data_IF_039346405024
#
_entry.id   IF_039346405024
#
_cell.length_a   1.000
_cell.length_b   1.000
_cell.length_c   1.000
_cell.angle_alpha   90.00
_cell.angle_beta   90.00
_cell.angle_gamma   90.00
#
_symmetry.space_group_name_H-M   'P 1'
#
loop_
_entity.id
_entity.type
_entity.pdbx_description
1 polymer ?
#
# COMPACT_ATOMS: atom_id res chain seq x y z
N UNK A 1 -9.41 26.00 -2.67
CA UNK A 1 -10.12 25.44 -1.94
C UNK A 1 -9.71 25.75 -0.91
N UNK A 2 -10.60 26.14 0.01
CA UNK A 2 -10.24 26.62 1.29
C UNK A 2 -10.12 25.14 2.84
N UNK A 3 -9.05 25.25 3.14
CA UNK A 3 -8.85 24.01 4.17
C UNK A 3 -9.36 24.47 5.17
N UNK A 4 -10.88 23.70 5.80
CA UNK A 4 -11.34 24.23 6.73
C UNK A 4 -10.66 23.57 8.21
N UNK A 5 -9.89 24.37 8.82
CA UNK A 5 -9.40 23.91 10.09
C UNK A 5 -10.00 23.43 11.09
N UNK A 6 -11.53 23.65 11.45
CA UNK A 6 -12.25 22.96 12.34
C UNK A 6 -12.31 21.55 11.63
N UNK A 7 -12.30 20.88 10.44
CA UNK A 7 -12.15 19.84 10.52
C UNK A 7 -10.85 18.91 11.07
N UNK A 8 -9.59 19.46 10.60
CA UNK A 8 -8.37 19.06 11.27
C UNK A 8 -8.51 18.95 13.26
N UNK A 9 -9.24 20.07 13.80
CA UNK A 9 -9.42 20.28 14.98
C UNK A 9 -10.70 19.03 15.54
N UNK A 10 -11.46 19.30 15.17
CA UNK A 10 -12.34 17.85 15.22
C UNK A 10 -11.82 16.42 15.26
N UNK A 11 -10.65 16.21 14.16
CA UNK A 11 -10.32 14.80 14.03
C UNK A 11 -9.06 14.64 15.20
N UNK A 12 -8.71 15.94 16.07
CA UNK A 12 -7.66 16.13 16.84
C UNK A 12 -8.37 15.75 18.53
N UNK A 13 -9.03 16.31 18.50
CA UNK A 13 -10.48 16.16 19.72
C UNK A 13 -11.11 15.34 20.01
N UNK A 14 -11.69 14.67 18.99
CA UNK A 14 -12.29 13.43 19.07
C UNK A 14 -11.50 12.09 19.30
N UNK A 15 -9.96 12.23 19.52
CA UNK A 15 -9.17 11.11 19.43
C UNK A 15 -8.99 11.12 20.88
N UNK A 16 -10.01 10.22 21.68
CA UNK A 16 -9.45 9.35 22.92
C UNK A 16 -7.94 8.68 22.75
N UNK A 17 -7.12 9.30 23.19
CA UNK A 17 -5.67 8.92 23.68
C UNK A 17 -5.46 7.56 22.61
N UNK A 18 -5.30 7.67 21.65
CA UNK A 18 -5.17 6.29 20.46
C UNK A 18 -3.77 5.65 21.48
N UNK A 19 -3.97 5.20 21.92
CA UNK A 19 -2.84 4.16 22.85
C UNK A 19 -2.04 3.49 21.74
N UNK A 20 -1.08 4.34 21.20
CA UNK A 20 0.56 4.53 20.05
C UNK A 20 1.02 2.79 20.03
N UNK A 21 0.26 1.97 21.57
CA UNK A 21 1.26 0.98 21.56
C UNK A 21 0.13 -0.42 20.79
N UNK A 22 -1.37 0.45 20.15
CA UNK A 22 -2.27 -0.41 20.01
C UNK A 22 -1.86 -0.41 18.20
N UNK A 23 -1.12 0.61 17.74
CA UNK A 23 -0.73 0.82 16.27
C UNK A 23 0.08 0.03 15.57
N UNK A 24 1.36 -0.47 16.41
CA UNK A 24 2.66 -0.50 16.39
C UNK A 24 2.80 -1.68 15.96
N UNK A 25 2.19 -2.89 16.27
CA UNK A 25 2.23 -4.37 15.99
C UNK A 25 1.42 -4.50 14.61
N UNK A 26 0.12 -3.81 14.31
CA UNK A 26 -0.19 -3.62 13.38
C UNK A 26 0.51 -3.55 12.07
N UNK A 27 0.77 -2.16 12.13
CA UNK A 27 1.95 -1.57 11.33
C UNK A 27 3.34 -2.41 10.76
N UNK A 28 4.05 -3.06 12.13
CA UNK A 28 4.80 -3.69 11.79
C UNK A 28 4.59 -5.34 11.33
N UNK A 29 3.67 -5.82 11.54
CA UNK A 29 2.93 -6.78 10.68
C UNK A 29 2.54 -6.74 9.10
N UNK A 30 1.81 -5.51 8.99
CA UNK A 30 1.76 -5.31 8.05
C UNK A 30 2.53 -4.83 6.66
N UNK A 31 3.67 -3.96 7.67
CA UNK A 31 4.60 -3.63 6.41
C UNK A 31 5.65 -4.67 6.44
N UNK A 32 6.15 -5.26 7.04
CA UNK A 32 7.16 -6.74 7.20
C UNK A 32 6.47 -7.42 6.55
N UNK A 33 5.06 -8.20 6.41
CA UNK A 33 4.41 -8.84 5.08
C UNK A 33 4.61 -8.56 4.18
N UNK A 34 4.80 -7.16 3.68
CA UNK A 34 4.49 -6.58 1.99
C UNK A 34 5.82 -6.54 1.52
N UNK A 35 6.95 -6.09 2.70
CA UNK A 35 8.22 -5.92 2.50
C UNK A 35 9.01 -7.43 2.06
N UNK A 36 8.94 -8.44 2.65
CA UNK A 36 8.67 -9.16 2.57
C UNK A 36 8.84 -10.30 1.30
N UNK A 37 7.81 -9.76 0.75
CA UNK A 37 7.44 -10.55 -0.45
C UNK A 37 7.68 -9.59 -1.62
N UNK A 38 7.58 -8.44 -1.28
CA UNK A 38 8.38 -7.27 -2.30
C UNK A 38 9.50 -7.64 -2.71
N UNK A 39 10.83 -7.67 -1.60
CA UNK A 39 11.87 -8.46 -1.86
C UNK A 39 12.61 -9.24 -2.20
N UNK A 40 11.56 -10.45 -1.75
CA UNK A 40 12.10 -11.80 -2.52
C UNK A 40 11.67 -12.30 -4.21
N UNK A 41 10.26 -11.72 -4.28
CA UNK A 41 9.73 -12.04 -5.34
C UNK A 41 9.17 -10.75 -6.36
N UNK A 42 9.05 -9.70 -5.75
CA UNK A 42 8.74 -8.59 -7.15
C UNK A 42 9.76 -7.51 -7.45
N UNK A 43 10.03 -7.30 -6.50
CA UNK A 43 11.46 -6.66 -7.02
C UNK A 43 12.47 -7.53 -7.67
N UNK A 44 13.18 -8.72 -7.61
CA UNK A 44 13.84 -9.36 -8.61
C UNK A 44 13.27 -9.99 -9.50
N UNK A 45 12.13 -10.35 -9.75
CA UNK A 45 11.23 -11.28 -11.15
C UNK A 45 10.58 -9.80 -11.64
N UNK A 46 9.97 -8.63 -11.49
CA UNK A 46 9.10 -8.16 -12.09
C UNK A 46 9.98 -6.69 -11.87
N UNK A 47 10.13 -5.98 -10.61
CA UNK A 47 10.48 -4.13 -10.78
C UNK A 47 11.93 -4.52 -11.38
N UNK A 48 13.00 -4.48 -10.79
CA UNK A 48 14.30 -4.88 -11.68
C UNK A 48 13.51 -5.32 -13.21
N UNK A 49 13.43 -6.59 -14.20
CA UNK A 49 13.29 -6.42 -15.18
C UNK A 49 12.22 -5.11 -16.01
N UNK A 50 11.60 -5.06 -15.49
CA UNK A 50 10.78 -3.92 -16.31
C UNK A 50 11.41 -3.06 -16.08
N UNK A 51 11.81 -2.22 -14.79
CA UNK A 51 12.66 -0.87 -14.71
C UNK A 51 14.07 -0.97 -15.97
N UNK A 52 14.33 -1.97 -16.23
CA UNK A 52 15.83 -1.70 -16.96
C UNK A 52 15.36 -2.11 -19.00
N UNK A 53 13.62 -2.28 -18.52
CA UNK A 53 13.61 -2.31 -20.53
C UNK A 53 12.93 -1.01 -20.27
N UNK A 54 12.24 -0.34 -19.50
CA UNK A 54 11.54 1.24 -19.44
C UNK A 54 12.60 2.14 -19.93
N UNK A 55 13.72 1.62 -19.10
CA UNK A 55 15.10 2.73 -19.06
C UNK A 55 16.26 2.42 -20.03
N UNK A 56 15.87 1.41 -21.10
CA UNK A 56 16.42 0.95 -22.49
C UNK A 56 15.73 1.83 -23.70
N UNK A 57 14.25 1.83 -23.07
CA UNK A 57 13.03 2.13 -24.16
C UNK A 57 13.03 3.93 -24.17
N UNK A 58 13.61 4.16 -22.93
CA UNK A 58 12.71 5.64 -22.69
C UNK A 58 13.62 6.28 -21.61
N UNK A 59 15.46 6.78 -21.59
CA UNK A 59 16.35 6.63 -20.64
C UNK A 59 16.36 8.06 -20.00
N UNK A 60 15.37 8.81 -20.81
CA UNK A 60 15.36 10.04 -20.37
C UNK A 60 14.02 10.27 -19.05
N UNK A 61 12.73 9.29 -19.18
CA UNK A 61 11.89 9.25 -18.19
C UNK A 61 12.15 8.24 -17.27
N UNK A 62 13.15 7.41 -17.26
CA UNK A 62 13.21 5.68 -16.09
C UNK A 62 14.09 6.35 -15.82
N UNK A 63 14.36 6.24 -14.55
CA UNK A 63 15.87 5.78 -13.43
C UNK A 63 16.63 4.60 -14.08
N UNK A 64 17.80 3.92 -14.16
CA UNK A 64 18.32 3.15 -14.69
C UNK A 64 18.34 2.18 -13.30
N UNK A 65 17.98 2.31 -12.01
CA UNK A 65 17.95 1.09 -10.99
C UNK A 65 16.82 2.04 -10.14
N UNK A 66 16.02 1.19 -9.85
CA UNK A 66 14.98 1.78 -9.16
C UNK A 66 14.94 2.33 -7.80
N UNK A 67 14.48 3.47 -7.29
CA UNK A 67 14.64 4.04 -6.16
C UNK A 67 13.84 3.67 -4.66
N UNK A 68 14.74 2.85 -4.42
CA UNK A 68 14.28 1.88 -3.01
C UNK A 68 14.13 2.90 -2.10
N UNK A 69 14.16 4.10 -1.63
CA UNK A 69 13.52 4.61 -0.54
C UNK A 69 12.25 5.22 -1.14
N UNK A 70 12.40 5.37 -1.90
CA UNK A 70 10.93 5.72 -2.27
C UNK A 70 9.76 4.65 -2.36
N UNK A 71 10.05 3.66 -2.62
CA UNK A 71 9.17 2.70 -3.09
C UNK A 71 8.62 2.02 -0.77
N UNK A 72 10.20 1.87 -0.61
CA UNK A 72 9.56 1.81 0.86
C UNK A 72 9.02 2.71 1.60
N UNK A 73 9.35 3.80 1.46
CA UNK A 73 8.51 5.35 2.14
C UNK A 73 6.75 5.14 1.74
N UNK A 74 6.66 4.74 0.19
CA UNK A 74 5.54 4.84 -0.03
C UNK A 74 4.83 3.46 0.21
N UNK A 75 5.17 2.23 0.66
CA UNK A 75 4.68 1.05 1.07
C UNK A 75 4.22 1.35 2.57
N UNK A 76 5.47 2.02 3.47
CA UNK A 76 4.74 2.60 4.77
C UNK A 76 3.43 3.58 4.85
N UNK A 77 3.29 4.27 4.09
CA UNK A 77 2.73 5.05 4.14
C UNK A 77 1.11 4.30 3.59
N UNK A 78 1.31 3.29 2.37
CA UNK A 78 -0.04 2.68 2.30
C UNK A 78 -0.42 1.81 3.67
N UNK A 79 0.44 1.23 4.54
CA UNK A 79 0.49 0.44 5.83
C UNK A 79 -0.31 1.00 6.34
N UNK A 80 0.58 2.41 6.90
CA UNK A 80 -0.24 2.94 7.87
C UNK A 80 -1.86 3.99 7.31
N UNK A 81 -2.07 3.81 6.30
CA UNK A 81 -3.32 3.97 6.03
C UNK A 81 -4.12 2.62 6.00
N UNK A 82 -3.81 1.49 5.78
CA UNK A 82 -4.63 0.43 5.93
C UNK A 82 -4.62 -0.01 7.37
N UNK A 83 -3.96 0.12 8.26
CA UNK A 83 -3.79 0.28 9.69
C UNK A 83 -5.05 1.07 10.36
N UNK A 84 -5.19 2.21 9.96
CA UNK A 84 -6.00 3.27 10.00
C UNK A 84 -7.59 2.71 9.69
N UNK A 85 -7.41 2.35 8.20
CA UNK A 85 -8.84 2.03 8.13
C UNK A 85 -9.30 1.05 8.89
N UNK A 86 -8.42 -0.54 8.95
CA UNK A 86 -9.08 -1.66 9.62
C UNK A 86 -9.37 -1.38 11.57
N UNK A 87 -8.47 -0.53 11.95
CA UNK A 87 -8.57 0.19 13.62
C UNK A 87 -10.42 0.76 13.37
N UNK A 88 -10.24 1.75 12.23
CA UNK A 88 -12.14 1.90 12.20
C UNK A 88 -13.03 1.40 11.71
N UNK A 89 -12.75 0.46 10.65
CA UNK A 89 -14.02 -0.92 10.39
C UNK A 89 -13.80 -2.18 11.28
N UNK A 90 -13.05 -1.99 12.82
CA UNK A 90 -12.98 -3.43 13.27
C UNK A 90 -12.50 -4.50 12.61
N UNK A 91 -11.93 -4.15 11.82
CA UNK A 91 -11.40 -5.76 11.43
C UNK A 91 -10.18 -6.37 12.16
N UNK A 92 -10.70 -7.46 12.88
CA UNK A 92 -10.18 -8.55 13.57
C UNK A 92 -9.69 -9.72 13.41
N UNK A 93 -10.25 -10.08 12.20
CA UNK A 93 -10.16 -11.53 11.51
C UNK A 93 -9.49 -11.71 10.51
N UNK A 94 -8.52 -12.18 10.28
CA UNK A 94 -7.43 -12.40 9.02
C UNK A 94 -8.35 -13.08 7.36
N UNK A 95 -9.42 -13.28 7.74
CA UNK A 95 -9.91 -13.25 6.35
C UNK A 95 -10.87 -12.21 5.84
N UNK A 96 -11.23 -11.24 7.00
CA UNK A 96 -12.26 -10.42 6.71
C UNK A 96 -11.05 -9.31 6.47
N UNK A 97 -9.71 -9.18 7.03
CA UNK A 97 -8.85 -8.07 6.81
C UNK A 97 -8.21 -8.55 5.39
N UNK A 98 -8.04 -9.62 4.96
CA UNK A 98 -7.42 -9.73 3.38
C UNK A 98 -8.48 -9.85 2.14
N UNK A 99 -9.65 -9.74 2.53
CA UNK A 99 -10.75 -9.37 1.75
C UNK A 99 -11.18 -8.32 1.47
N UNK A 100 -11.17 -7.26 2.36
CA UNK A 100 -10.91 -5.82 2.33
C UNK A 100 -10.13 -5.38 1.98
N UNK A 101 -8.82 -6.15 2.49
CA UNK A 101 -7.61 -5.74 1.45
C UNK A 101 -7.83 -5.82 -0.05
N UNK A 102 -7.92 -6.84 -0.80
CA UNK A 102 -8.34 -7.12 -2.15
C UNK A 102 -9.19 -5.51 -2.49
N UNK A 103 -9.99 -4.98 -2.18
CA UNK A 103 -10.87 -4.43 -2.40
C UNK A 103 -10.24 -2.79 -2.42
N UNK A 104 -9.65 -2.62 -1.13
CA UNK A 104 -8.49 -1.71 -1.04
C UNK A 104 -7.99 -1.63 -2.21
N UNK A 105 -6.51 -2.40 -2.47
CA UNK A 105 -5.73 -2.80 -3.60
C UNK A 105 -6.11 -2.18 -4.91
N UNK A 106 -7.27 -2.69 -5.15
CA UNK A 106 -8.21 -2.75 -6.43
C UNK A 106 -8.25 -1.28 -6.61
N UNK A 107 -9.07 -0.65 -5.79
CA UNK A 107 -9.58 0.98 -5.63
C UNK A 107 -8.08 1.89 -5.99
N UNK A 108 -7.17 1.82 -4.93
CA UNK A 108 -5.77 2.28 -4.90
C UNK A 108 -5.16 2.46 -5.92
N UNK A 109 -4.59 1.06 -6.71
CA UNK A 109 -3.90 1.13 -7.79
C UNK A 109 -4.87 1.45 -8.54
N UNK A 110 -6.06 1.03 -9.09
CA UNK A 110 -7.07 1.01 -10.07
C UNK A 110 -6.55 3.10 -10.45
N UNK A 111 -7.24 3.55 -9.49
CA UNK A 111 -6.48 5.46 -9.69
C UNK A 111 -5.16 5.63 -10.01
N UNK A 112 -4.39 4.92 -9.40
CA UNK A 112 -3.16 5.24 -9.89
C UNK A 112 -2.86 5.08 -11.60
N UNK A 113 -3.17 3.76 -11.62
CA UNK A 113 -3.29 2.78 -13.06
C UNK A 113 -3.90 3.92 -13.81
N UNK A 114 -4.73 4.39 -13.80
CA UNK A 114 -5.78 4.95 -14.79
C UNK A 114 -5.22 6.35 -15.18
N UNK A 115 -4.53 6.84 -13.85
CA UNK A 115 -3.96 8.54 -13.88
C UNK A 115 -2.84 8.12 -14.71
N UNK A 116 -1.60 6.76 -14.65
CA UNK A 116 -0.54 7.33 -15.38
C UNK A 116 -0.85 6.46 -16.76
N UNK A 117 -2.16 5.61 -17.34
CA UNK A 117 -2.39 5.60 -18.48
C UNK A 117 -3.00 6.90 -18.70
N UNK A 118 -3.63 7.59 -18.26
CA UNK A 118 -4.01 9.05 -19.16
C UNK A 118 -2.74 9.69 -19.41
N UNK A 119 -1.68 9.92 -19.06
CA UNK A 119 -0.67 10.70 -19.07
C UNK A 119 0.46 9.91 -20.26
N UNK A 120 1.15 8.91 -19.76
CA UNK A 120 1.69 7.56 -20.28
C UNK A 120 1.05 6.53 -21.69
N UNK A 121 1.30 7.13 -22.77
CA UNK A 121 0.88 5.94 -23.57
C UNK A 121 1.86 4.37 -23.52
N UNK A 122 2.87 4.57 -23.05
CA UNK A 122 3.66 3.39 -22.39
C UNK A 122 3.20 2.45 -21.56
N UNK A 123 2.49 2.59 -20.66
CA UNK A 123 1.62 1.83 -20.05
C UNK A 123 0.84 1.14 -20.28
N UNK A 124 0.23 1.82 -21.48
CA UNK A 124 -1.43 0.98 -22.25
C UNK A 124 -0.83 0.12 -23.14
N UNK A 125 0.76 0.09 -23.97
CA UNK A 125 1.63 -0.62 -25.08
C UNK A 125 2.20 -1.62 -24.08
N UNK A 126 2.26 -1.80 -22.50
CA UNK A 126 3.17 -2.72 -22.15
C UNK A 126 2.33 -3.52 -20.88
N UNK A 127 1.17 -3.75 -20.87
CA UNK A 127 0.18 -4.27 -19.99
C UNK A 127 0.65 -3.72 -18.45
N UNK A 128 1.45 -3.02 -18.19
CA UNK A 128 1.99 -2.82 -17.03
C UNK A 128 0.78 -2.73 -15.74
N UNK A 129 0.09 -1.52 -16.15
CA UNK A 129 -1.18 -1.15 -15.94
C UNK A 129 -1.79 -1.91 -14.85
N UNK A 130 -2.57 -3.01 -15.78
CA UNK A 130 -3.16 -4.46 -15.07
C UNK A 130 -2.38 -5.17 -13.94
N UNK A 131 -0.83 -5.38 -14.69
CA UNK A 131 0.17 -5.68 -13.50
C UNK A 131 0.30 -5.14 -12.27
N UNK A 132 0.20 -4.07 -12.10
CA UNK A 132 0.76 -3.23 -11.38
C UNK A 132 -0.80 -3.25 -10.85
N UNK A 133 -1.92 -2.98 -11.04
CA UNK A 133 -3.04 -3.29 -10.19
C UNK A 133 -3.24 -4.78 -9.38
N UNK A 134 -2.76 -5.86 -10.05
CA UNK A 134 -2.61 -7.17 -9.60
C UNK A 134 -1.55 -7.44 -8.07
N UNK A 135 -0.47 -6.97 -8.44
CA UNK A 135 0.45 -6.80 -7.79
C UNK A 135 0.02 -6.33 -6.42
N UNK A 136 -0.34 -5.04 -6.54
CA UNK A 136 -0.96 -4.22 -5.37
C UNK A 136 -2.14 -4.81 -4.43
N UNK A 137 -3.18 -5.24 -5.37
CA UNK A 137 -4.03 -6.81 -4.84
C UNK A 137 -3.36 -7.53 -3.57
N UNK A 138 -2.42 -8.25 -4.31
CA UNK A 138 -2.38 -9.05 -3.25
C UNK A 138 -1.41 -8.29 -2.18
N UNK A 139 -0.53 -7.39 -2.45
CA UNK A 139 0.08 -6.66 -1.36
C UNK A 139 -0.94 -6.05 -0.29
N UNK A 140 -2.10 -5.45 -0.82
CA UNK A 140 -2.93 -5.12 0.22
C UNK A 140 -3.86 -5.91 0.62
N UNK A 141 -3.78 -7.36 0.70
CA UNK A 141 -4.79 -8.42 0.69
C UNK A 141 -3.76 -9.16 2.01
N UNK A 142 -2.61 -9.17 1.74
CA UNK A 142 -1.52 -10.02 2.70
C UNK A 142 -1.35 -9.13 3.86
N UNK A 143 -0.86 -7.99 3.50
CA UNK A 143 -1.07 -6.67 4.60
C UNK A 143 -1.91 -6.82 5.55
N UNK A 144 -3.36 -7.00 4.86
CA UNK A 144 -4.24 -6.59 5.87
C UNK A 144 -4.99 -7.84 6.30
N UNK A 145 -4.92 -8.57 6.09
CA UNK A 145 -4.68 -10.13 6.84
C UNK A 145 -3.82 -10.18 8.27
N UNK A 146 -3.02 -9.28 7.70
CA UNK A 146 -1.20 -9.57 8.91
C UNK A 146 -1.53 -8.33 9.73
N UNK A 147 -2.49 -7.44 9.09
CA UNK A 147 -2.62 -6.15 10.49
C UNK A 147 -4.26 -6.47 11.02
N UNK A 148 -4.89 -7.28 10.93
CA UNK A 148 -6.48 -7.88 10.98
C UNK A 148 -6.09 -9.00 12.69
N UNK A 149 -4.72 -9.95 12.14
CA UNK A 149 -4.67 -10.20 13.47
C UNK A 149 -3.75 -9.97 13.71
N UNK A 150 -2.90 -8.81 13.80
CA UNK A 150 -1.97 -8.43 14.62
C UNK A 150 -3.05 -7.43 15.76
N UNK A 151 -4.24 -7.12 15.17
CA UNK A 151 -5.10 -6.27 16.31
C UNK A 151 -5.89 -7.37 16.83
N UNK A 152 -5.88 -8.73 16.53
CA UNK A 152 -6.91 -9.43 17.21
C UNK A 152 -5.89 -9.91 18.61
N UNK A 153 -4.39 -9.58 18.08
CA UNK A 153 -3.60 -10.16 19.34
C UNK A 153 -3.34 -9.50 20.24
N UNK A 154 -3.40 -8.01 19.68
CA UNK A 154 -2.96 -6.67 20.56
C UNK A 154 -3.98 -6.70 21.26
N UNK A 155 -5.37 -6.89 21.03
CA UNK A 155 -6.71 -6.66 21.96
C UNK A 155 -6.80 -7.66 23.37
N UNK A 156 -5.93 -9.34 23.21
CA UNK A 156 -6.06 -10.14 23.99
C UNK A 156 -5.34 -9.44 25.24
N UNK A 157 -3.85 -9.06 25.34
CA UNK A 157 -3.21 -8.85 25.93
C UNK A 157 -3.14 -7.21 26.71
#
# INVERSE_FOLDING_TARGET
MIFNPFFLYWIIINHKSIKMKKFILPLIAGYVSVAAIAGIVVVPFYFNPTTAELHKAFPAAYYAEPVLWAGFAAGLLQTLLQVIIWDKMNFRNIKDGALNGIWLGAILAGIQSLNEASQYSVFNATGQALTTVIIYIVFTAISGGAIAWAFARGEKN
#
